data_IF_118573371255
#
_entry.id   IF_118573371255
#
_cell.length_a   1.000
_cell.length_b   1.000
_cell.length_c   1.000
_cell.angle_alpha   90.00
_cell.angle_beta   90.00
_cell.angle_gamma   90.00
#
_symmetry.space_group_name_H-M   'P 1'
#
loop_
_entity.id
_entity.type
_entity.pdbx_description
1 polymer ?
#
# COMPACT_ATOMS: atom_id res chain seq x y z
N UNK A 1 -19.14 -18.32 3.55
CA UNK A 1 -18.40 -19.71 2.60
C UNK A 1 -16.75 -19.47 2.17
N UNK A 2 -16.60 -18.29 0.92
CA UNK A 2 -14.71 -18.52 1.06
C UNK A 2 -13.84 -18.27 1.97
N UNK A 3 -14.43 -17.52 3.06
CA UNK A 3 -13.33 -17.21 4.39
C UNK A 3 -13.50 -18.63 5.34
N UNK A 4 -14.34 -19.33 5.49
CA UNK A 4 -13.88 -20.12 5.94
C UNK A 4 -13.55 -21.54 4.84
N UNK A 5 -13.49 -21.22 3.67
CA UNK A 5 -12.65 -21.92 2.64
C UNK A 5 -11.04 -22.18 3.08
N UNK A 6 -10.63 -20.70 2.97
CA UNK A 6 -9.51 -20.04 3.52
C UNK A 6 -9.01 -20.52 4.59
N UNK A 7 -9.68 -20.29 5.96
CA UNK A 7 -9.22 -21.41 6.95
C UNK A 7 -9.02 -22.74 6.91
N UNK A 8 -9.80 -23.19 6.40
CA UNK A 8 -9.87 -24.83 6.04
C UNK A 8 -8.68 -25.07 5.27
N UNK A 9 -8.44 -24.58 4.40
CA UNK A 9 -6.96 -24.62 3.67
C UNK A 9 -5.71 -24.24 4.38
N UNK A 10 -6.34 -23.78 5.01
CA UNK A 10 -4.82 -22.68 6.30
C UNK A 10 -4.72 -24.27 7.13
N UNK A 11 -5.79 -25.07 7.70
CA UNK A 11 -5.71 -25.68 8.52
C UNK A 11 -5.74 -27.22 8.09
N UNK A 12 -5.95 -27.28 7.04
CA UNK A 12 -5.75 -28.51 6.38
C UNK A 12 -4.02 -28.56 5.69
N UNK A 13 -3.52 -27.67 5.51
CA UNK A 13 -2.17 -27.80 5.36
C UNK A 13 -1.07 -28.28 6.67
N UNK A 14 -1.69 -27.82 7.71
CA UNK A 14 -1.53 -28.29 9.44
C UNK A 14 -1.83 -29.58 9.37
N UNK A 15 -2.85 -30.09 8.95
CA UNK A 15 -3.58 -31.56 9.44
C UNK A 15 -2.45 -32.59 8.42
N UNK A 16 -2.55 -32.11 6.89
CA UNK A 16 -1.61 -33.11 6.61
C UNK A 16 -0.22 -33.23 6.46
N UNK A 17 0.26 -32.53 7.60
CA UNK A 17 1.36 -32.56 8.37
C UNK A 17 1.91 -33.93 9.05
N UNK A 18 2.34 -34.78 8.47
CA UNK A 18 2.92 -35.87 9.41
C UNK A 18 4.71 -35.63 9.70
N UNK A 19 5.05 -35.97 10.95
CA UNK A 19 6.20 -35.63 11.69
C UNK A 19 8.01 -36.04 10.82
N UNK A 20 7.34 -37.25 9.81
CA UNK A 20 8.36 -37.53 8.71
C UNK A 20 8.57 -36.69 7.29
N UNK A 21 7.76 -35.46 7.51
CA UNK A 21 7.94 -34.64 5.91
C UNK A 21 8.42 -33.26 6.11
N UNK A 22 9.65 -32.85 5.69
CA UNK A 22 9.76 -31.20 5.41
C UNK A 22 8.35 -30.55 4.92
N UNK A 23 7.61 -29.68 5.92
CA UNK A 23 6.44 -29.14 5.21
C UNK A 23 6.72 -27.96 4.85
N UNK A 24 5.81 -27.76 3.68
CA UNK A 24 5.99 -26.07 3.10
C UNK A 24 5.71 -25.78 4.11
N UNK A 25 6.07 -24.23 4.22
CA UNK A 25 5.27 -23.22 4.70
C UNK A 25 3.91 -23.09 4.98
N UNK A 26 2.90 -22.67 5.15
CA UNK A 26 1.33 -22.23 5.72
C UNK A 26 1.22 -21.07 4.54
N UNK A 27 2.64 -19.89 4.48
CA UNK A 27 2.67 -18.91 3.67
C UNK A 27 3.03 -19.53 2.40
N UNK A 28 3.72 -20.66 2.02
CA UNK A 28 3.87 -21.11 0.49
C UNK A 28 3.20 -22.16 0.14
N UNK A 29 2.19 -22.90 0.75
CA UNK A 29 0.91 -23.41 0.26
C UNK A 29 0.03 -22.66 -0.21
N UNK A 30 -0.37 -21.40 0.68
CA UNK A 30 -1.46 -20.46 0.43
C UNK A 30 -1.05 -19.82 -0.83
N UNK A 31 -0.01 -19.44 -1.46
CA UNK A 31 0.35 -19.03 -2.30
C UNK A 31 1.00 -19.89 -4.00
N UNK A 32 1.08 -21.03 -3.32
CA UNK A 32 1.12 -21.75 -4.67
C UNK A 32 0.12 -22.33 -4.90
N UNK A 33 -1.47 -22.42 -4.38
CA UNK A 33 -2.50 -23.04 -4.86
C UNK A 33 -3.47 -22.19 -5.90
N UNK A 34 -3.54 -22.00 -7.15
CA UNK A 34 -4.36 -21.45 -8.13
C UNK A 34 -5.64 -21.25 -7.77
N UNK A 35 -6.40 -21.81 -6.81
CA UNK A 35 -7.63 -22.01 -6.60
C UNK A 35 -7.95 -20.99 -5.57
N UNK A 36 -6.77 -20.47 -4.68
CA UNK A 36 -6.62 -19.52 -3.60
C UNK A 36 -6.35 -18.39 -4.19
N UNK A 37 -6.72 -18.24 -6.16
CA UNK A 37 -6.15 -17.20 -6.13
C UNK A 37 -7.23 -15.76 -6.50
N UNK A 38 -8.74 -16.50 -5.88
CA UNK A 38 -9.47 -15.48 -5.97
C UNK A 38 -9.66 -14.70 -4.33
N UNK A 39 -8.63 -15.06 -3.89
CA UNK A 39 -8.27 -14.20 -2.04
C UNK A 39 -7.01 -13.28 -2.67
N UNK A 40 -6.95 -12.97 -4.02
CA UNK A 40 -5.04 -12.43 -4.63
C UNK A 40 -5.35 -11.83 -5.85
N UNK A 41 -6.57 -11.54 -6.08
CA UNK A 41 -7.47 -10.20 -7.46
C UNK A 41 -7.70 -9.24 -6.44
N UNK A 42 -6.76 -8.50 -6.69
CA UNK A 42 -6.95 -7.23 -6.20
C UNK A 42 -7.83 -6.10 -7.00
N UNK A 43 -8.25 -6.30 -7.88
CA UNK A 43 -9.35 -5.67 -8.89
C UNK A 43 -10.32 -5.16 -8.35
N UNK A 44 -11.41 -6.14 -7.20
CA UNK A 44 -12.49 -5.81 -6.72
C UNK A 44 -12.29 -4.73 -5.61
N UNK A 45 -10.96 -4.60 -5.10
CA UNK A 45 -10.66 -3.86 -4.11
C UNK A 45 -10.08 -2.14 -4.93
N UNK A 46 -8.87 -2.68 -5.64
CA UNK A 46 -8.42 -1.47 -6.52
C UNK A 46 -9.57 -0.51 -7.27
N UNK A 47 -10.66 -1.23 -7.75
CA UNK A 47 -11.49 -0.58 -8.30
C UNK A 47 -12.60 -0.10 -7.54
N UNK A 48 -12.98 -0.48 -6.08
CA UNK A 48 -13.89 0.23 -5.68
C UNK A 48 -13.60 1.84 -5.45
N UNK A 49 -15.25 2.91 -5.24
CA UNK A 49 -15.03 4.47 -5.14
C UNK A 49 -14.83 4.59 -3.67
N UNK A 50 -14.42 3.34 -2.59
CA UNK A 50 -14.25 3.73 -1.39
C UNK A 50 -13.36 4.33 -1.46
N UNK A 51 -12.58 5.52 -0.10
CA UNK A 51 -11.19 5.80 -0.20
C UNK A 51 -11.08 4.82 0.77
N UNK A 52 -9.48 4.23 0.36
CA UNK A 52 -8.68 3.62 0.72
C UNK A 52 -7.45 3.75 2.07
N UNK A 53 -7.28 3.75 3.34
CA UNK A 53 -6.21 3.91 3.80
C UNK A 53 -5.27 2.76 4.13
N UNK A 54 -4.08 3.36 4.16
CA UNK A 54 -2.87 2.41 5.11
C UNK A 54 -2.78 2.41 5.92
N UNK A 55 -3.01 1.24 6.39
CA UNK A 55 -2.91 1.04 8.45
C UNK A 55 -1.79 0.37 8.35
N UNK A 56 -1.11 -0.84 7.79
CA UNK A 56 0.10 -1.48 8.31
C UNK A 56 1.09 -0.60 6.67
N UNK A 57 2.87 -0.04 6.66
CA UNK A 57 3.36 0.08 5.96
C UNK A 57 5.03 -0.26 6.67
N UNK A 58 5.86 -0.89 6.01
CA UNK A 58 7.13 -1.55 6.49
C UNK A 58 7.69 -0.78 7.49
N UNK A 59 8.26 -1.09 8.14
CA UNK A 59 9.20 0.20 8.91
C UNK A 59 10.42 0.71 8.31
N UNK A 60 10.08 1.98 7.94
CA UNK A 60 11.31 2.61 7.25
C UNK A 60 11.83 4.35 7.82
N UNK A 61 12.63 4.60 8.27
CA UNK A 61 13.36 5.44 8.71
C UNK A 61 12.68 7.02 8.33
N UNK A 62 12.70 6.46 7.04
CA UNK A 62 12.37 8.11 5.75
C UNK A 62 11.44 8.38 6.02
N UNK A 63 10.05 7.65 6.79
CA UNK A 63 8.65 7.97 6.49
C UNK A 63 7.78 7.82 7.79
N UNK A 64 8.80 7.93 9.19
CA UNK A 64 8.45 8.47 10.61
C UNK A 64 7.46 9.16 10.72
N UNK A 65 7.40 10.40 9.52
CA UNK A 65 6.93 11.40 9.93
C UNK A 65 5.59 11.95 9.01
N UNK A 66 5.36 10.79 8.17
CA UNK A 66 4.44 10.25 7.26
C UNK A 66 2.72 9.94 8.43
N UNK A 67 1.96 10.62 7.87
CA UNK A 67 0.32 10.03 8.89
C UNK A 67 -0.52 9.94 7.68
N UNK A 68 -2.16 9.68 7.94
CA UNK A 68 -3.28 9.95 7.27
C UNK A 68 -3.00 9.63 5.60
N UNK A 69 -2.51 8.16 5.28
CA UNK A 69 -2.34 7.59 4.18
C UNK A 69 -3.46 7.40 3.45
N UNK A 70 -4.38 8.61 2.54
CA UNK A 70 -5.32 7.89 1.80
C UNK A 70 -5.31 7.78 0.19
N UNK A 71 -6.09 6.61 -0.64
CA UNK A 71 -6.07 6.53 -1.63
C UNK A 71 -7.58 6.74 -1.92
N UNK A 72 -7.78 7.91 -3.26
CA UNK A 72 -8.73 8.16 -3.22
C UNK A 72 -9.08 7.71 -4.93
N UNK A 73 -10.40 7.16 -5.39
CA UNK A 73 -10.73 6.70 -6.39
C UNK A 73 -10.89 7.68 -7.48
N UNK A 74 -10.51 7.99 -8.99
CA UNK A 74 -10.22 8.90 -9.46
C UNK A 74 -11.57 8.18 -11.08
N UNK A 75 -10.60 7.64 -11.60
CA UNK A 75 -11.32 6.49 -12.72
C UNK A 75 -10.59 5.25 -13.23
N UNK A 76 -11.64 4.19 -13.56
CA UNK A 76 -10.93 3.26 -14.29
C UNK A 76 -11.22 3.61 -15.64
N UNK A 77 -10.05 2.97 -16.06
CA UNK A 77 -10.09 3.08 -17.92
C UNK A 77 -10.25 2.00 -18.55
N UNK A 78 -9.82 0.83 -17.73
CA UNK A 78 -10.40 -0.71 -18.09
C UNK A 78 -10.53 -1.75 -16.59
N UNK A 79 -11.31 -2.95 -17.27
CA UNK A 79 -10.92 -3.47 -16.15
C UNK A 79 -9.30 -3.87 -15.11
N UNK A 80 -8.47 -3.71 -15.68
CA UNK A 80 -7.28 -3.93 -15.06
C UNK A 80 -6.37 -2.96 -15.47
N UNK A 81 -6.79 -1.36 -15.37
CA UNK A 81 -6.32 -0.19 -15.10
C UNK A 81 -7.04 1.02 -15.16
N UNK A 82 -6.79 1.45 -13.88
CA UNK A 82 -6.94 2.82 -13.49
C UNK A 82 -6.51 3.96 -12.83
N UNK A 83 -6.74 4.77 -12.47
CA UNK A 83 -6.39 5.88 -12.00
C UNK A 83 -6.89 5.98 -10.41
N UNK A 84 -5.93 6.36 -9.41
CA UNK A 84 -6.48 6.81 -7.94
C UNK A 84 -5.33 8.39 -7.40
N UNK A 85 -5.86 8.89 -6.50
CA UNK A 85 -4.89 10.22 -6.01
C UNK A 85 -4.18 9.45 -4.60
N UNK A 86 -2.99 9.40 -4.50
CA UNK A 86 -2.82 8.81 -3.16
C UNK A 86 -1.91 10.38 -2.58
N UNK A 87 -2.62 10.04 -1.18
CA UNK A 87 -2.46 11.56 -0.44
C UNK A 87 -1.89 10.76 0.97
N UNK A 88 -1.28 11.74 1.61
CA UNK A 88 -0.50 11.79 2.89
C UNK A 88 -0.29 13.15 3.70
N UNK A 89 -0.20 13.00 4.79
CA UNK A 89 0.35 14.19 5.91
C UNK A 89 1.61 14.05 6.14
N UNK A 90 2.55 15.14 6.09
CA UNK A 90 3.82 15.25 6.19
C UNK A 90 3.60 16.41 7.67
N UNK A 91 4.46 15.28 8.84
CA UNK A 91 4.44 15.89 10.10
C UNK A 91 5.55 16.56 10.81
N UNK A 92 6.55 16.64 9.34
CA UNK A 92 8.16 17.20 9.60
C UNK A 92 7.86 18.71 9.72
N UNK A 93 6.76 19.14 9.06
CA UNK A 93 6.64 20.77 8.60
C UNK A 93 5.67 21.17 9.69
N UNK A 94 5.56 22.25 10.10
CA UNK A 94 4.85 23.34 10.59
C UNK A 94 3.87 24.11 10.04
N UNK A 95 2.66 24.59 9.94
CA UNK A 95 1.96 23.72 10.30
C UNK A 95 2.07 21.79 8.94
N UNK A 96 1.51 20.95 9.54
CA UNK A 96 1.28 19.85 9.02
C UNK A 96 0.81 20.02 7.40
N UNK A 97 1.26 19.30 6.41
CA UNK A 97 1.56 19.71 4.93
C UNK A 97 0.54 18.63 4.46
N UNK A 98 -0.17 18.15 3.69
CA UNK A 98 -1.13 17.59 2.65
C UNK A 98 -0.32 17.28 1.90
N UNK A 99 0.28 15.95 1.15
CA UNK A 99 0.95 16.00 -0.19
C UNK A 99 -0.23 14.97 -0.65
N UNK A 100 -0.42 14.75 -2.18
CA UNK A 100 -1.17 14.62 -3.06
C UNK A 100 -0.24 14.33 -4.71
N UNK A 101 -0.71 12.88 -5.00
CA UNK A 101 0.02 12.58 -6.51
C UNK A 101 -1.07 11.52 -6.67
N UNK A 102 -1.21 11.87 -8.51
CA UNK A 102 -2.20 11.03 -9.07
C UNK A 102 -0.95 9.52 -9.57
N UNK A 103 -2.02 8.64 -9.50
CA UNK A 103 -1.17 7.18 -9.89
C UNK A 103 -2.31 6.26 -11.30
N UNK A 104 -1.30 5.93 -11.89
CA UNK A 104 -2.25 4.75 -12.89
C UNK A 104 -1.83 3.46 -12.44
N UNK A 105 -2.30 2.61 -12.02
CA UNK A 105 -2.39 1.29 -11.39
C UNK A 105 -2.93 0.61 -12.56
N UNK A 106 -2.14 -0.58 -13.06
CA UNK A 106 -2.41 -0.91 -14.29
C UNK A 106 -1.91 -2.99 -13.57
N UNK A 107 -2.88 -3.73 -14.65
CA UNK A 107 -2.17 -5.10 -14.06
C UNK A 107 -0.91 -5.20 -15.51
N UNK A 108 -0.24 -6.44 -14.78
CA UNK A 108 1.29 -7.24 -15.57
C UNK A 108 -0.12 -8.42 -16.19
N UNK A 109 0.93 -7.95 -17.46
CA UNK A 109 0.00 -9.09 -18.46
C UNK A 109 0.53 -10.50 -18.34
N UNK A 110 -0.12 -11.34 -17.79
CA UNK A 110 -0.47 -12.77 -17.61
C UNK A 110 -0.12 -12.96 -15.96
N UNK A 111 -0.32 -11.79 -15.26
CA UNK A 111 -0.26 -12.00 -14.02
C UNK A 111 -1.81 -11.95 -13.05
N UNK A 112 -2.83 -12.15 -12.39
CA UNK A 112 -3.84 -11.92 -11.96
C UNK A 112 -3.66 -11.43 -10.75
N UNK A 113 -2.65 -11.80 -10.04
CA UNK A 113 -1.97 -11.69 -8.86
C UNK A 113 -1.11 -9.84 -8.67
N UNK A 114 -0.85 -9.87 -9.69
CA UNK A 114 0.61 -8.74 -9.58
C UNK A 114 -0.24 -7.37 -10.23
N UNK A 115 0.40 -6.15 -9.84
CA UNK A 115 0.18 -4.92 -10.62
C UNK A 115 1.17 -3.74 -10.54
N UNK A 116 0.83 -2.97 -11.43
CA UNK A 116 2.40 -1.94 -11.43
C UNK A 116 1.30 -0.49 -10.67
N UNK A 117 1.74 0.56 -9.97
CA UNK A 117 1.68 1.47 -10.06
C UNK A 117 2.71 2.55 -10.78
N UNK A 118 2.29 3.34 -11.69
CA UNK A 118 3.06 4.35 -12.68
C UNK A 118 2.99 5.68 -11.69
N UNK A 119 4.07 6.41 -11.58
CA UNK A 119 4.17 7.66 -11.27
C UNK A 119 5.38 8.21 -11.47
N UNK A 120 5.18 9.83 -12.24
CA UNK A 120 6.40 10.10 -12.69
C UNK A 120 7.19 9.62 -14.30
N UNK A 121 6.75 8.64 -14.43
CA UNK A 121 7.16 7.73 -15.65
C UNK A 121 8.31 6.68 -15.11
N UNK A 122 8.25 6.70 -13.59
CA UNK A 122 8.39 5.39 -12.71
C UNK A 122 7.46 4.10 -12.30
N UNK A 123 7.84 2.54 -12.89
CA UNK A 123 6.66 1.85 -12.41
C UNK A 123 7.24 1.08 -11.62
N UNK A 124 6.33 1.00 -10.56
CA UNK A 124 6.45 0.06 -8.99
C UNK A 124 5.59 -1.05 -9.19
N UNK A 125 6.33 -2.21 -8.81
CA UNK A 125 5.38 -3.37 -8.87
C UNK A 125 4.74 -4.27 -7.33
N UNK A 126 3.99 -4.58 -7.34
CA UNK A 126 3.13 -5.48 -5.97
C UNK A 126 2.62 -6.65 -6.65
N UNK A 127 2.67 -8.05 -5.77
CA UNK A 127 2.36 -8.94 -5.89
C UNK A 127 1.60 -8.94 -4.42
N UNK A 128 -0.08 -9.09 -4.83
CA UNK A 128 -0.99 -9.51 -4.33
C UNK A 128 -1.29 -10.51 -3.33
N UNK A 129 -0.75 -10.75 -1.98
CA UNK A 129 -0.94 -11.67 -1.28
C UNK A 129 -2.32 -12.02 -0.67
N UNK A 130 -3.21 -11.25 -0.22
CA UNK A 130 -4.25 -11.19 0.13
C UNK A 130 -5.49 -10.28 -0.22
N UNK A 131 -6.79 -9.94 -0.95
CA UNK A 131 -7.46 -9.49 -0.83
C UNK A 131 -9.10 -10.11 -0.67
N UNK A 132 -9.32 -9.07 -0.11
CA UNK A 132 -11.35 -9.53 0.32
C UNK A 132 -11.77 -8.35 -0.10
N UNK A 133 -13.38 -8.00 0.69
CA UNK A 133 -13.97 -6.50 -0.08
C UNK A 133 -13.83 -5.48 1.75
N UNK A 134 -13.23 -5.94 2.98
CA UNK A 134 -12.49 -5.25 3.50
C UNK A 134 -11.00 -4.45 3.41
N UNK A 135 -10.35 -5.31 2.94
CA UNK A 135 -8.58 -5.23 3.26
C UNK A 135 -7.78 -5.58 1.92
N UNK A 136 -6.77 -5.05 1.34
CA UNK A 136 -5.97 -5.88 0.78
C UNK A 136 -4.56 -5.45 1.01
N UNK A 137 -3.75 -6.25 1.01
CA UNK A 137 -2.29 -6.70 1.46
C UNK A 137 -1.39 -6.94 -0.45
N UNK A 138 -0.55 -6.40 -0.05
CA UNK A 138 0.28 -6.24 -0.87
C UNK A 138 1.58 -6.50 -1.14
N UNK A 139 2.46 -7.21 -1.14
CA UNK A 139 4.20 -7.03 -1.36
C UNK A 139 4.58 -6.23 -2.18
N UNK A 140 5.61 -5.46 -1.85
CA UNK A 140 6.86 -4.94 -2.38
C UNK A 140 7.35 -5.52 -3.34
N UNK A 141 7.60 -5.69 -4.56
CA UNK A 141 8.18 -6.39 -5.84
C UNK A 141 9.88 -6.50 -5.10
N UNK A 142 11.11 -7.27 -5.09
CA UNK A 142 11.70 -7.66 -4.70
C UNK A 142 12.75 -6.67 -5.64
N UNK A 143 12.81 -6.63 -6.69
CA UNK A 143 13.88 -5.48 -7.60
C UNK A 143 13.54 -3.83 -7.28
N UNK A 144 12.54 -4.13 -6.18
CA UNK A 144 12.53 -1.99 -5.57
C UNK A 144 12.95 -2.76 -4.00
N UNK A 145 13.28 -3.09 -3.47
CA UNK A 145 13.91 -3.09 -2.38
C UNK A 145 14.95 -3.95 -2.70
N UNK A 146 16.40 -2.88 -1.57
CA UNK A 146 17.60 -3.43 -1.62
C UNK A 146 17.42 -4.88 -0.76
N UNK A 147 18.42 -5.62 -1.10
CA UNK A 147 18.86 -6.91 -1.21
C UNK A 147 18.95 -7.04 1.00
N UNK A 148 17.60 -8.17 1.20
CA UNK A 148 17.53 -7.82 2.35
C UNK A 148 16.40 -7.59 2.99
N UNK A 149 15.26 -6.40 2.39
CA UNK A 149 14.09 -6.33 2.36
C UNK A 149 12.97 -7.47 2.36
N UNK A 150 12.99 -8.97 2.55
CA UNK A 150 12.37 -10.10 2.30
C UNK A 150 10.87 -9.95 3.21
N UNK A 151 9.29 -9.22 2.54
CA UNK A 151 8.68 -9.38 3.05
C UNK A 151 7.88 -7.50 3.75
N UNK A 152 8.63 -6.84 3.07
CA UNK A 152 7.66 -5.60 2.81
C UNK A 152 6.46 -5.46 2.48
N UNK A 153 5.23 -5.15 3.18
CA UNK A 153 4.00 -5.34 2.64
C UNK A 153 3.36 -4.09 3.14
N UNK A 154 2.62 -3.91 2.07
CA UNK A 154 1.45 -3.30 2.93
C UNK A 154 -0.36 -3.24 3.14
N UNK A 155 -0.92 -2.99 4.14
CA UNK A 155 -2.36 -3.13 4.28
C UNK A 155 -2.99 -2.09 4.07
N UNK A 156 -3.68 -2.26 3.42
CA UNK A 156 -5.11 -0.99 3.07
C UNK A 156 -6.22 -1.93 3.02
N UNK A 157 -6.93 -1.01 3.67
CA UNK A 157 -8.49 -0.96 4.26
C UNK A 157 -9.37 -0.09 3.86
N UNK A 158 -10.44 -0.05 3.51
CA UNK A 158 -11.52 0.12 3.16
C UNK A 158 -11.95 1.63 4.39
N UNK A 159 -12.34 2.72 4.23
CA UNK A 159 -12.59 3.60 4.94
C UNK A 159 -14.03 3.36 6.10
N UNK A 160 -14.92 2.34 5.85
CA UNK A 160 -16.29 1.76 6.04
C UNK A 160 -15.63 0.72 7.23
N UNK A 161 -14.60 0.18 7.30
CA UNK A 161 -14.10 -0.94 8.14
C UNK A 161 -13.01 -0.02 9.18
N UNK A 162 -12.68 0.71 8.84
CA UNK A 162 -11.59 0.93 9.91
C UNK A 162 -11.45 0.76 11.50
N UNK A 163 -12.86 1.29 11.63
CA UNK A 163 -13.56 1.00 13.03
C UNK A 163 -14.04 -0.62 13.31
N UNK A 164 -13.55 -1.42 12.47
CA UNK A 164 -13.79 -3.06 12.85
C UNK A 164 -12.42 -3.72 12.91
N UNK A 165 -12.33 -4.65 14.24
CA UNK A 165 -11.06 -4.67 14.77
C UNK A 165 -10.15 -5.72 13.39
N UNK A 166 -10.21 -5.92 12.17
CA UNK A 166 -9.90 -6.54 10.88
C UNK A 166 -9.31 -7.71 11.40
N UNK A 167 -9.53 -8.55 12.58
CA UNK A 167 -8.54 -9.88 13.04
C UNK A 167 -7.74 -10.57 11.74
N UNK A 168 -8.74 -10.94 10.79
CA UNK A 168 -8.57 -11.74 9.41
C UNK A 168 -7.64 -11.37 9.00
N UNK A 169 -7.78 -9.35 8.63
CA UNK A 169 -6.54 -9.09 7.61
C UNK A 169 -5.29 -8.86 8.38
N UNK A 170 -5.28 -8.60 9.67
CA UNK A 170 -4.17 -8.46 10.68
C UNK A 170 -3.34 -10.39 10.66
N UNK A 171 -4.09 -11.22 10.69
CA UNK A 171 -3.96 -12.29 10.75
C UNK A 171 -3.06 -12.79 9.40
N UNK A 172 -3.71 -12.32 8.11
CA UNK A 172 -2.91 -12.43 6.84
C UNK A 172 -1.43 -11.82 7.20
N UNK A 173 -1.51 -10.44 7.05
CA UNK A 173 -0.66 -9.97 7.40
C UNK A 173 0.59 -10.57 7.66
N UNK A 174 0.36 -10.89 9.14
CA UNK A 174 1.22 -11.72 10.23
C UNK A 174 1.85 -12.85 9.48
N UNK A 175 1.17 -14.10 8.77
CA UNK A 175 1.32 -15.26 8.09
C UNK A 175 1.92 -14.30 6.71
N UNK A 176 1.83 -13.71 6.21
CA UNK A 176 2.56 -13.56 4.50
C UNK A 176 3.78 -12.50 4.64
N UNK A 177 3.76 -11.26 5.77
CA UNK A 177 4.39 -10.43 5.89
C UNK A 177 5.52 -10.67 7.08
N UNK A 178 5.04 -11.86 7.88
CA UNK A 178 6.71 -11.39 9.15
C UNK A 178 6.23 -10.90 10.39
N UNK A 179 5.18 -10.24 10.17
CA UNK A 179 4.88 -9.24 11.75
C UNK A 179 5.27 -7.83 11.61
N UNK A 180 6.53 -7.11 11.16
CA UNK A 180 6.56 -6.30 10.66
C UNK A 180 6.68 -5.00 10.35
N UNK A 181 5.90 -3.99 10.95
CA UNK A 181 5.22 -2.93 10.33
C UNK A 181 5.16 -1.77 11.63
N UNK A 182 4.75 -0.53 10.78
CA UNK A 182 4.42 0.41 11.42
C UNK A 182 2.51 0.44 11.64
N UNK A 183 2.09 0.45 12.56
CA UNK A 183 1.03 0.66 12.20
C UNK A 183 0.61 2.39 12.67
N UNK A 184 -0.24 3.17 11.45
CA UNK A 184 -0.14 4.29 11.07
C UNK A 184 -1.08 4.61 11.83
N UNK A 185 -2.62 3.18 12.51
CA UNK A 185 -3.82 3.92 12.86
C UNK A 185 -4.25 4.69 12.65
N UNK A 186 -4.90 4.64 11.12
CA UNK A 186 -5.70 5.45 10.49
C UNK A 186 -7.21 5.49 11.00
N UNK A 187 -7.61 6.92 11.30
CA UNK A 187 -8.98 7.48 11.55
C UNK A 187 -9.67 7.96 10.60
N UNK A 188 -10.79 7.99 10.47
CA UNK A 188 -11.75 8.27 9.18
C UNK A 188 -11.32 10.04 9.52
N UNK A 189 -11.35 10.19 8.21
CA UNK A 189 -11.40 12.04 8.45
C UNK A 189 -9.95 12.66 8.84
N UNK A 190 -9.21 12.16 8.88
CA UNK A 190 -7.66 12.34 9.76
C UNK A 190 -7.05 13.39 9.05
N UNK A 191 -7.42 13.66 7.48
CA UNK A 191 -7.35 14.78 6.32
C UNK A 191 -7.59 16.27 6.41
N UNK A 192 -8.70 15.90 7.13
CA UNK A 192 -9.67 17.30 7.88
C UNK A 192 -8.84 18.26 8.20
N UNK A 193 -9.02 19.43 7.88
CA UNK A 193 -8.68 20.75 8.55
C UNK A 193 -6.88 20.74 7.86
N UNK A 194 -6.76 19.95 7.57
CA UNK A 194 -4.92 19.98 7.27
C UNK A 194 -4.98 20.54 5.79
N UNK A 195 -4.13 21.95 5.92
CA UNK A 195 -3.24 22.57 4.38
C UNK A 195 -3.17 21.58 3.73
N UNK A 196 -3.80 21.44 2.24
CA UNK A 196 -2.86 20.99 1.14
C UNK A 196 -1.77 21.98 1.09
N UNK A 197 -0.55 21.14 0.38
CA UNK A 197 0.57 21.98 -0.41
C UNK A 197 -0.05 22.47 -1.88
N UNK A 198 0.01 24.16 -1.85
CA UNK A 198 0.05 24.82 -2.90
C UNK A 198 1.03 24.14 -4.14
N UNK A 199 0.38 23.35 -5.53
CA UNK A 199 1.71 22.91 -6.28
C UNK A 199 1.39 23.93 -7.76
N UNK A 200 0.84 25.09 -7.04
CA UNK A 200 1.16 26.25 -7.77
C UNK A 200 1.97 27.43 -7.36
N UNK A 201 2.17 27.45 -6.08
CA UNK A 201 2.88 28.44 -5.56
C UNK A 201 4.34 28.78 -6.12
N UNK A 202 4.90 30.05 -6.65
CA UNK A 202 5.97 30.01 -7.29
C UNK A 202 6.88 29.76 -6.11
N UNK A 203 7.83 28.95 -6.35
CA UNK A 203 9.17 28.90 -5.51
C UNK A 203 9.67 30.43 -5.62
N UNK A 204 9.91 30.55 -4.33
CA UNK A 204 10.50 31.88 -3.85
C UNK A 204 11.29 31.71 -3.63
N UNK A 205 12.47 31.73 -4.31
CA UNK A 205 13.76 31.79 -4.48
C UNK A 205 14.18 33.11 -3.53
N UNK A 206 14.50 32.65 -2.72
CA UNK A 206 15.02 33.93 -1.86
C UNK A 206 16.53 34.26 -2.46
N UNK A 207 16.73 35.00 -3.50
CA UNK A 207 18.07 35.68 -3.75
C UNK A 207 18.17 36.88 -2.82
N UNK A 208 18.90 37.16 -1.66
CA UNK A 208 19.44 37.71 -1.29
C UNK A 208 20.18 38.89 -1.54
N UNK A 209 19.55 39.58 -2.21
CA UNK A 209 20.91 40.91 -2.77
C UNK A 209 21.81 41.42 -2.26
N UNK A 210 23.08 40.87 -2.96
CA UNK A 210 24.60 41.46 -2.95
C UNK A 210 24.47 42.44 -3.64
N UNK A 211 24.14 43.76 -3.34
CA UNK A 211 24.04 45.07 -3.98
C UNK A 211 25.59 45.28 -4.04
N UNK A 212 26.48 45.28 -5.09
CA UNK A 212 27.73 45.73 -5.05
C UNK A 212 28.35 46.82 -6.61
N UNK A 213 28.18 48.45 -5.79
CA UNK A 213 28.09 49.27 -6.22
C UNK A 213 29.74 49.43 -7.15
N UNK A 214 29.75 49.09 -8.89
CA UNK A 214 30.52 49.56 -9.69
C UNK A 214 31.61 50.51 -9.58
N UNK A 215 33.01 50.41 -9.21
CA UNK A 215 33.50 52.10 -9.98
C UNK A 215 33.49 52.57 -10.89
N UNK A 216 33.99 53.48 -11.59
CA UNK A 216 33.63 53.71 -12.88
C UNK A 216 35.14 53.76 -13.47
N UNK A 217 35.35 53.86 -15.23
CA UNK A 217 36.62 53.71 -15.64
C UNK A 217 36.65 54.96 -16.28
#
# INVERSE_FOLDING_TARGET
KQFFSLIIAALYAFVRCSPQCSCPSLRSFLLSDNELNIFRDPWPFLGSADPLYLKYMPFWEKLEDITCVISYFIKKDSSYRLERKVSWTNLSTTPSIRYSINVTIQGVQKSKTEFSVIYGGESYDFETVFADFKCLIIKISRSQTEQNQEGTCLLWVKEKYLENPLRHCSFFYYIFCQGRYDDLKPKKGCDKNIKEKDTNAPTTGGNHGTGDTRPPR
#
